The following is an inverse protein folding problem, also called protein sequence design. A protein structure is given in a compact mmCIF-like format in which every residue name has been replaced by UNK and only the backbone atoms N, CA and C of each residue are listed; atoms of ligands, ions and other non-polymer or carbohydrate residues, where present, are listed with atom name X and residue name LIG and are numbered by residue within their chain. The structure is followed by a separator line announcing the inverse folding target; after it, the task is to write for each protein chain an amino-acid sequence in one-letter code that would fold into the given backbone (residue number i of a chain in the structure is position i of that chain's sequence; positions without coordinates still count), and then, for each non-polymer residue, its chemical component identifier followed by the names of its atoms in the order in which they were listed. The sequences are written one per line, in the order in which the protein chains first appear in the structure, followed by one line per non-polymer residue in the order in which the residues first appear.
data_IF_766553028341
#
_entry.id   IF_766553028341
#
_cell.length_a   1.000
_cell.length_b   1.000
_cell.length_c   1.000
_cell.angle_alpha   90.00
_cell.angle_beta   90.00
_cell.angle_gamma   90.00
#
_symmetry.space_group_name_H-M   'P 1'
#
loop_
_entity.id
_entity.type
_entity.pdbx_description
1 polymer ?
#
# COMPACT_ATOMS: atom_id res chain seq x y z
N UNK A 1 -3.92 -1.46 20.55
CA UNK A 1 -3.99 -0.96 18.70
C UNK A 1 -2.96 -1.70 18.07
N UNK A 2 -3.34 -2.55 16.99
CA UNK A 2 -2.23 -3.01 16.28
C UNK A 2 -1.52 -1.51 15.22
N UNK A 3 0.02 -1.67 15.61
CA UNK A 3 0.45 -0.60 14.72
C UNK A 3 1.80 -1.24 13.81
N UNK A 4 1.17 -2.65 13.20
CA UNK A 4 1.72 -3.30 12.32
C UNK A 4 1.15 -3.13 10.87
N UNK A 5 1.87 -2.96 10.35
CA UNK A 5 0.69 -2.64 8.46
C UNK A 5 1.71 -2.77 7.85
N UNK A 6 1.07 -3.15 6.57
CA UNK A 6 1.24 -3.55 5.09
C UNK A 6 1.15 -2.39 4.09
N UNK A 7 1.70 -1.43 3.81
CA UNK A 7 1.32 -0.68 2.96
C UNK A 7 1.57 -0.75 1.49
N UNK A 8 0.54 -0.22 1.01
CA UNK A 8 0.49 -0.75 -1.10
C UNK A 8 0.52 0.92 -1.66
N UNK A 9 1.02 0.88 -1.80
CA UNK A 9 1.03 2.87 -2.71
C UNK A 9 0.65 2.43 -4.04
N UNK A 10 -0.23 3.47 -4.04
CA UNK A 10 -1.12 3.45 -6.05
C UNK A 10 -1.20 4.53 -5.98
N UNK A 11 -0.84 4.68 -7.68
CA UNK A 11 -1.12 6.11 -8.42
C UNK A 11 -3.05 6.39 -8.37
N UNK A 12 -3.19 7.66 -7.89
CA UNK A 12 -4.91 8.46 -8.35
C UNK A 12 -4.97 8.11 -9.64
N UNK A 13 -4.37 8.74 -10.95
CA UNK A 13 -4.36 8.32 -12.17
C UNK A 13 -4.68 6.75 -12.57
N UNK A 14 -4.93 5.82 -11.63
CA UNK A 14 -4.53 4.64 -12.17
C UNK A 14 -6.53 4.14 -11.89
N UNK A 15 -7.02 3.78 -13.36
CA UNK A 15 -8.07 3.39 -13.29
C UNK A 15 -8.45 2.02 -12.57
N UNK A 16 -7.36 0.92 -12.75
CA UNK A 16 -7.17 0.31 -11.61
C UNK A 16 -6.29 0.03 -10.46
N UNK A 17 -5.62 0.11 -9.73
CA UNK A 17 -5.23 0.52 -8.50
C UNK A 17 -4.91 -0.53 -8.29
N UNK A 18 -5.64 -2.15 -8.21
CA UNK A 18 -5.03 -3.62 -7.51
C UNK A 18 -3.77 -3.72 -8.65
N UNK A 19 -3.67 -3.35 -9.98
CA UNK A 19 -3.17 -3.94 -10.62
C UNK A 19 -1.52 -3.09 -10.97
N UNK A 20 -1.24 -1.93 -10.47
CA UNK A 20 -0.37 -1.00 -10.62
C UNK A 20 0.32 -0.25 -9.03
N UNK A 21 0.64 -1.27 -8.46
CA UNK A 21 1.22 -0.93 -7.13
C UNK A 21 2.41 -0.47 -7.67
N UNK A 22 3.06 0.83 -6.69
CA UNK A 22 4.12 1.38 -7.52
C UNK A 22 5.15 1.15 -5.85
N UNK A 23 4.86 0.98 -5.00
CA UNK A 23 5.67 0.53 -4.32
C UNK A 23 5.28 -0.38 -2.57
N UNK A 24 5.64 -1.19 -2.22
CA UNK A 24 4.91 -1.90 -0.88
C UNK A 24 6.10 -1.45 0.29
N UNK A 25 5.21 -1.30 1.52
CA UNK A 25 6.12 -0.71 3.00
C UNK A 25 5.82 -1.94 3.82
N UNK A 26 6.36 -2.07 4.96
CA UNK A 26 5.65 -2.84 6.15
C UNK A 26 6.37 -1.57 7.62
N UNK A 27 5.18 -1.35 7.92
CA UNK A 27 5.07 0.00 9.08
C UNK A 27 4.62 -0.64 10.47
N UNK A 28 5.64 -0.22 11.46
CA UNK A 28 5.60 -0.68 12.49
C UNK A 28 5.97 -1.95 13.54
N UNK A 29 6.12 -1.97 14.38
CA UNK A 29 7.06 -3.24 15.14
C UNK A 29 6.31 -4.66 15.14
N UNK A 30 6.95 -5.65 15.05
CA UNK A 30 6.23 -7.27 15.48
C UNK A 30 5.67 -7.13 17.09
N UNK A 31 5.63 -6.19 17.59
CA UNK A 31 5.13 -6.64 19.40
C UNK A 31 3.97 -5.74 18.95
N UNK A 32 3.34 -6.78 19.20
CA UNK A 32 1.28 -6.75 19.42
C UNK A 32 1.53 -6.78 17.64
N UNK A 33 1.27 -7.23 16.67
CA UNK A 33 1.18 -7.68 15.49
C UNK A 33 -0.42 -8.36 15.70
N UNK A 34 -1.24 -8.10 14.78
CA UNK A 34 -2.30 -9.34 15.21
C UNK A 34 -1.78 -10.47 13.95
N UNK A 35 -2.50 -11.62 14.97
CA UNK A 35 -2.06 -12.96 14.59
C UNK A 35 -2.47 -13.18 13.22
N UNK A 36 -3.11 -12.71 12.54
CA UNK A 36 -3.35 -12.83 10.73
C UNK A 36 -2.27 -12.23 9.93
N UNK A 37 -1.62 -11.68 10.70
CA UNK A 37 -0.66 -10.55 9.56
C UNK A 37 -0.54 -9.18 9.95
N UNK A 38 0.14 -8.33 8.92
CA UNK A 38 0.12 -6.93 8.78
C UNK A 38 -0.90 -6.84 8.38
N UNK A 39 -1.84 -5.85 9.14
CA UNK A 39 -2.96 -5.40 8.29
C UNK A 39 -2.66 -4.43 6.72
N UNK A 40 -3.40 -4.65 5.82
CA UNK A 40 -3.22 -3.91 4.56
C UNK A 40 -3.36 -2.56 4.92
N UNK A 41 -2.87 -1.52 4.07
CA UNK A 41 -3.29 -0.01 3.51
C UNK A 41 -2.90 -0.03 2.67
N UNK A 42 -3.91 0.65 2.07
CA UNK A 42 -3.47 1.21 0.94
C UNK A 42 -3.12 3.07 0.44
N UNK A 43 -2.33 3.39 0.03
CA UNK A 43 -1.80 5.17 0.33
C UNK A 43 -1.81 5.32 -1.19
N UNK A 44 -2.88 6.69 -1.51
CA UNK A 44 -2.97 6.44 -2.78
C UNK A 44 -1.44 8.24 -2.85
N UNK A 45 -1.03 8.16 -4.11
CA UNK A 45 0.10 8.87 -4.42
C UNK A 45 -0.66 9.88 -5.78
N UNK A 46 -0.97 11.22 -5.42
CA UNK A 46 -1.16 11.83 -6.47
C UNK A 46 -0.43 11.93 -8.05
N UNK A 47 0.51 11.48 -8.34
CA UNK A 47 1.48 11.58 -9.14
C UNK A 47 0.31 10.88 -10.41
N UNK A 48 1.20 10.61 -11.60
CA UNK A 48 0.77 9.86 -12.79
C UNK A 48 1.75 8.70 -12.56
N UNK A 49 0.47 7.37 -13.04
CA UNK A 49 0.92 6.23 -13.41
C UNK A 49 1.69 6.11 -14.51
N UNK A 50 2.72 5.70 -14.80
CA UNK A 50 4.55 5.36 -16.04
C UNK A 50 3.20 4.10 -16.53
N UNK A 51 2.71 3.41 -16.13
CA UNK A 51 2.12 2.23 -16.74
C UNK A 51 0.62 2.59 -17.76
N UNK A 52 -0.45 3.23 -16.76
CA UNK A 52 -1.29 3.57 -17.53
C UNK A 52 -1.66 4.78 -18.87
N UNK A 53 -0.03 5.67 -18.38
CA UNK A 53 -0.27 6.75 -19.35
C UNK A 53 1.29 6.61 -20.06
N UNK A 54 1.80 4.77 -20.25
CA UNK A 54 2.41 4.61 -21.03
C UNK A 54 1.56 4.66 -22.85
#
# INVERSE_FOLDING_TARGET
MCLFARNYYIYSACMDPGLHFCKTSTDGTRENRCPKGPHERYIVLPETCPICCG
#
